data_IF_612372766400
#
_entry.id   IF_612372766400
#
_cell.length_a   1.000
_cell.length_b   1.000
_cell.length_c   1.000
_cell.angle_alpha   90.00
_cell.angle_beta   90.00
_cell.angle_gamma   90.00
#
_symmetry.space_group_name_H-M   'P 1'
#
loop_
_entity.id
_entity.type
_entity.pdbx_description
1 polymer ?
#
# COMPACT_ATOMS: atom_id res chain seq x y z
N UNK A 1 -10.95 3.82 0.86
CA UNK A 1 -10.76 4.86 0.73
C UNK A 1 -9.75 5.34 2.00
N UNK A 2 -8.94 6.32 1.93
CA UNK A 2 -8.02 6.95 2.51
C UNK A 2 -9.43 8.09 2.89
N UNK A 3 -9.58 8.11 4.23
CA UNK A 3 -10.48 8.70 4.98
C UNK A 3 -9.63 9.41 5.47
N UNK A 4 -9.38 11.52 4.95
CA UNK A 4 -8.74 12.22 5.73
C UNK A 4 -9.10 12.16 7.26
N UNK A 5 -8.25 12.02 7.93
CA UNK A 5 -8.30 12.21 9.87
C UNK A 5 -9.59 13.34 10.13
N UNK A 6 -11.04 13.56 9.65
CA UNK A 6 -11.74 14.10 10.22
C UNK A 6 -11.49 14.22 11.71
N UNK A 7 -11.07 14.96 12.78
CA UNK A 7 -11.51 14.52 14.10
C UNK A 7 -12.61 14.89 14.96
N UNK A 8 -13.44 13.78 14.58
CA UNK A 8 -14.28 13.72 15.72
C UNK A 8 -14.06 12.83 16.71
N UNK A 9 -14.29 13.35 17.85
CA UNK A 9 -14.14 12.90 19.44
C UNK A 9 -14.81 11.29 19.22
N UNK A 10 -13.91 10.29 18.68
CA UNK A 10 -14.68 8.73 18.79
C UNK A 10 -14.12 8.02 19.68
N UNK A 11 -14.69 7.19 19.65
CA UNK A 11 -14.83 5.68 20.51
C UNK A 11 -13.70 4.84 20.35
N UNK A 12 -13.48 4.74 21.85
CA UNK A 12 -11.97 4.15 21.71
C UNK A 12 -11.63 2.68 20.98
N UNK A 13 -10.74 3.48 19.90
CA UNK A 13 -10.69 1.66 19.39
C UNK A 13 -9.81 1.02 20.11
N UNK A 14 -9.90 -0.37 20.02
CA UNK A 14 -9.41 -1.09 20.89
C UNK A 14 -8.25 -2.77 20.11
N UNK A 15 -6.86 -2.43 20.06
CA UNK A 15 -6.32 -3.48 19.27
C UNK A 15 -6.66 -4.74 19.33
N UNK A 16 -7.15 -5.03 18.05
CA UNK A 16 -7.54 -6.55 17.37
C UNK A 16 -6.66 -7.52 17.18
N UNK A 17 -5.42 -6.88 16.65
CA UNK A 17 -3.89 -7.77 16.39
C UNK A 17 -2.64 -6.61 16.60
N UNK A 18 -2.15 -7.45 16.93
CA UNK A 18 -0.61 -6.09 16.81
C UNK A 18 0.23 -6.80 15.69
N UNK A 19 0.79 -6.45 14.41
CA UNK A 19 1.07 -7.25 13.73
C UNK A 19 2.52 -7.16 13.30
N UNK A 20 2.87 -5.95 13.67
CA UNK A 20 4.60 -5.02 14.11
C UNK A 20 4.33 -3.89 15.11
N UNK A 21 5.79 -3.70 15.04
CA UNK A 21 5.56 -2.61 15.83
C UNK A 21 4.84 -1.50 15.08
N UNK A 22 4.69 -1.24 13.83
CA UNK A 22 4.33 -0.02 13.41
C UNK A 22 2.85 -0.19 12.62
N UNK A 23 2.52 -1.46 12.81
CA UNK A 23 1.16 -2.06 11.92
C UNK A 23 0.22 -2.82 13.47
N UNK A 24 -1.31 -2.39 13.55
CA UNK A 24 -2.09 -3.17 14.49
C UNK A 24 -3.16 -3.14 13.58
N UNK A 25 -4.26 -4.35 13.61
CA UNK A 25 -5.59 -4.12 13.32
C UNK A 25 -6.34 -3.58 15.00
N UNK A 26 -7.57 -3.51 14.58
CA UNK A 26 -8.72 -2.80 14.85
C UNK A 26 -10.01 -2.88 14.27
N UNK A 27 -11.42 -2.68 15.33
CA UNK A 27 -12.48 -2.45 14.49
C UNK A 27 -13.04 -1.02 14.33
N UNK A 28 -13.55 -0.44 13.22
CA UNK A 28 -14.34 0.26 12.82
C UNK A 28 -15.19 0.83 13.85
N UNK A 29 -16.09 1.51 13.49
CA UNK A 29 -17.45 2.38 14.01
C UNK A 29 -18.62 0.86 13.80
N UNK A 30 -18.54 0.22 12.50
CA UNK A 30 -19.17 -0.38 11.87
C UNK A 30 -19.12 -1.70 12.21
N UNK A 31 -17.96 -2.17 13.10
CA UNK A 31 -18.03 -3.58 13.42
C UNK A 31 -17.33 -4.13 12.13
N UNK A 32 -16.09 -3.59 11.34
CA UNK A 32 -15.18 -3.69 10.14
C UNK A 32 -13.76 -4.09 10.64
N UNK A 33 -13.25 -4.94 10.58
CA UNK A 33 -11.74 -5.15 10.98
C UNK A 33 -10.95 -3.82 9.99
N UNK A 34 -10.37 -3.66 10.41
CA UNK A 34 -9.71 -2.08 9.87
C UNK A 34 -7.91 -2.49 9.85
N UNK A 35 -7.06 -2.12 9.14
CA UNK A 35 -5.35 -2.42 9.48
C UNK A 35 -5.05 -0.39 9.98
N UNK A 36 -4.12 -0.31 10.68
CA UNK A 36 -3.77 1.31 11.14
C UNK A 36 -2.61 1.07 11.28
N UNK A 37 -1.64 1.97 10.44
CA UNK A 37 -0.76 2.29 10.00
C UNK A 37 0.20 3.72 11.01
N UNK A 38 1.21 3.36 11.66
CA UNK A 38 1.96 4.93 12.46
C UNK A 38 3.33 4.27 13.22
N UNK A 39 4.09 4.96 12.89
CA UNK A 39 5.58 4.93 13.84
C UNK A 39 5.30 4.49 15.45
N UNK A 40 5.44 3.36 15.52
CA UNK A 40 5.66 2.80 16.94
C UNK A 40 4.05 3.03 17.48
N UNK A 41 2.93 2.87 16.91
CA UNK A 41 1.89 2.26 16.58
C UNK A 41 1.20 0.89 17.84
N UNK A 42 1.88 0.19 17.16
CA UNK A 42 1.87 -1.39 17.94
C UNK A 42 3.11 -1.44 18.76
N UNK A 43 4.28 -0.79 19.16
CA UNK A 43 5.40 -0.82 20.04
C UNK A 43 4.94 -1.22 21.39
N UNK A 44 5.70 -2.23 22.12
CA UNK A 44 5.07 -2.61 23.38
C UNK A 44 3.41 -2.67 23.76
N UNK A 45 2.66 -2.93 22.52
CA UNK A 45 1.42 -2.79 22.28
C UNK A 45 0.79 -4.54 22.59
N UNK A 46 -0.31 -4.80 23.36
CA UNK A 46 -0.89 -6.10 22.86
C UNK A 46 -2.21 -6.24 22.62
N UNK A 47 -2.82 -7.49 22.72
CA UNK A 47 -4.50 -7.41 22.32
C UNK A 47 -5.07 -6.88 23.38
N UNK A 48 -6.41 -6.19 23.13
CA UNK A 48 -7.43 -5.44 24.60
C UNK A 48 -6.74 -4.28 24.55
N UNK A 49 -5.51 -3.96 24.50
CA UNK A 49 -5.26 -1.98 24.69
C UNK A 49 -5.86 -1.18 23.90
N UNK A 50 -5.82 -0.02 24.05
CA UNK A 50 -6.49 1.30 23.48
C UNK A 50 -5.29 1.70 22.24
N UNK A 51 -5.75 1.98 21.09
CA UNK A 51 -4.96 2.56 20.13
C UNK A 51 -4.71 3.85 20.90
N UNK A 52 -3.61 4.19 20.32
CA UNK A 52 -2.48 5.59 20.65
C UNK A 52 -3.44 6.12 18.95
N UNK A 53 -4.17 7.13 19.31
CA UNK A 53 -4.82 7.64 17.83
C UNK A 53 -3.73 8.66 17.51
N UNK A 54 -2.71 9.50 18.31
CA UNK A 54 -2.14 10.30 17.97
C UNK A 54 -1.11 10.08 16.87
N UNK A 55 -0.84 8.20 16.66
CA UNK A 55 0.27 8.02 16.47
C UNK A 55 -0.42 7.63 14.83
N UNK A 56 -1.97 7.44 14.68
CA UNK A 56 -2.24 6.81 13.58
C UNK A 56 -1.85 7.85 12.10
N UNK A 57 -0.74 7.37 11.31
CA UNK A 57 -0.69 7.88 10.23
C UNK A 57 -1.47 7.33 9.25
N UNK A 58 -1.78 6.18 8.77
CA UNK A 58 -2.85 5.83 7.45
C UNK A 58 -3.96 4.63 7.98
N UNK A 59 -4.61 4.49 7.46
CA UNK A 59 -5.96 3.68 7.96
C UNK A 59 -6.56 3.02 6.89
N UNK A 60 -6.24 1.57 6.76
CA UNK A 60 -6.71 0.62 5.58
C UNK A 60 -7.96 0.50 6.00
N UNK A 61 -8.74 0.38 5.01
CA UNK A 61 -10.34 -0.34 4.94
C UNK A 61 -10.24 -1.31 3.74
N UNK A 62 -10.17 -2.47 4.03
CA UNK A 62 -10.25 -3.73 3.35
C UNK A 62 -11.68 -4.57 3.06
N UNK A 63 -11.91 -4.58 1.86
CA UNK A 63 -13.35 -5.03 1.57
C UNK A 63 -13.87 -6.67 2.52
N UNK A 64 -12.85 -7.23 2.80
CA UNK A 64 -13.16 -8.50 3.87
C UNK A 64 -12.09 -8.43 4.47
N UNK A 65 -12.67 -9.55 5.21
CA UNK A 65 -11.81 -10.24 6.60
C UNK A 65 -10.32 -10.77 6.37
N UNK A 66 -10.85 -11.68 4.93
CA UNK A 66 -9.78 -12.43 4.19
C UNK A 66 -8.60 -11.42 3.41
N UNK A 67 -8.95 -10.22 2.59
CA UNK A 67 -8.04 -9.34 2.74
C UNK A 67 -7.41 -8.54 3.45
N UNK A 68 -7.74 -8.16 4.73
CA UNK A 68 -7.07 -7.85 6.23
C UNK A 68 -6.31 -9.03 6.86
N UNK A 69 -6.92 -10.39 6.68
CA UNK A 69 -5.86 -11.29 6.75
C UNK A 69 -4.61 -11.15 6.08
N UNK A 70 -4.53 -11.34 4.78
CA UNK A 70 -3.51 -11.41 3.34
C UNK A 70 -2.84 -10.57 3.45
N UNK A 71 -3.49 -8.77 3.87
CA UNK A 71 -2.74 -7.87 3.61
C UNK A 71 -1.41 -7.98 5.63
N UNK A 72 -2.12 -8.31 6.26
CA UNK A 72 -1.51 -8.96 7.61
C UNK A 72 -0.41 -9.50 7.53
N UNK A 73 -0.44 -10.82 6.96
CA UNK A 73 0.51 -11.51 6.89
C UNK A 73 1.78 -10.80 5.66
N UNK A 74 1.16 -10.14 4.74
CA UNK A 74 2.64 -9.53 3.69
C UNK A 74 3.19 -8.58 4.75
N UNK A 75 2.50 -7.68 5.34
CA UNK A 75 3.26 -6.74 6.27
C UNK A 75 4.23 -7.85 7.49
N UNK A 76 3.60 -7.94 8.06
CA UNK A 76 4.81 -9.49 8.80
C UNK A 76 6.07 -9.47 7.68
N UNK A 77 5.95 -9.67 6.51
CA UNK A 77 7.31 -10.50 5.86
C UNK A 77 7.81 -9.14 4.83
N UNK A 78 7.38 -7.78 5.13
CA UNK A 78 7.79 -7.09 3.68
C UNK A 78 8.87 -5.95 4.83
N UNK A 79 9.84 -5.54 4.95
CA UNK A 79 10.49 -4.25 4.82
C UNK A 79 9.10 -3.10 5.07
N UNK A 80 9.64 -2.62 6.29
CA UNK A 80 8.23 -1.58 6.37
C UNK A 80 8.63 0.05 5.14
N UNK A 81 10.33 0.31 4.80
CA UNK A 81 10.37 0.85 3.96
C UNK A 81 9.62 1.15 2.76
N UNK A 82 9.24 -0.55 2.28
CA UNK A 82 8.81 -0.67 1.21
C UNK A 82 7.26 -1.30 1.59
N UNK A 83 6.69 -0.90 2.45
CA UNK A 83 4.91 -0.74 2.61
C UNK A 83 5.18 1.01 2.55
N UNK A 84 5.64 1.55 2.76
CA UNK A 84 5.70 3.30 3.14
C UNK A 84 5.54 3.93 1.67
N UNK A 85 6.59 3.43 0.83
CA UNK A 85 6.70 3.26 -0.79
C UNK A 85 5.65 3.08 -1.44
N UNK A 86 4.85 2.26 -0.94
CA UNK A 86 3.92 1.01 -1.94
C UNK A 86 2.41 2.29 -1.69
N UNK A 87 2.39 2.84 -0.17
CA UNK A 87 1.16 4.02 0.18
C UNK A 87 1.76 5.02 -0.40
N UNK A 88 3.04 5.57 -0.94
CA UNK A 88 3.02 6.83 -0.98
C UNK A 88 2.80 6.91 -2.62
N UNK A 89 3.30 6.13 -3.64
CA UNK A 89 2.70 5.63 -4.55
C UNK A 89 1.26 5.68 -5.03
N UNK A 90 0.79 4.78 -4.17
CA UNK A 90 -1.12 4.94 -4.13
C UNK A 90 -1.53 6.25 -3.85
N UNK A 91 -0.86 6.84 -2.76
CA UNK A 91 -1.29 8.10 -2.72
C UNK A 91 -1.26 9.19 -3.89
N UNK A 92 -0.19 8.92 -4.28
CA UNK A 92 0.41 10.17 -5.57
C UNK A 92 -0.90 9.94 -6.67
N UNK A 93 -0.98 8.21 -7.13
CA UNK A 93 -2.45 7.88 -7.95
C UNK A 93 -3.17 8.55 -7.42
N UNK A 94 -4.08 8.36 -6.22
CA UNK A 94 -5.29 8.84 -6.18
C UNK A 94 -5.39 10.28 -6.01
N UNK A 95 -4.15 11.00 -6.57
CA UNK A 95 -4.29 12.60 -6.69
C UNK A 95 -4.62 12.78 -8.26
N UNK A 96 -3.95 12.03 -8.80
CA UNK A 96 -4.21 12.53 -10.42
C UNK A 96 -4.65 11.49 -11.41
N UNK A 97 -5.37 10.53 -10.49
CA UNK A 97 -6.23 9.55 -11.14
C UNK A 97 -7.55 9.91 -10.94
N UNK A 98 -8.71 9.89 -12.06
CA UNK A 98 -9.75 10.72 -11.88
C UNK A 98 -10.61 9.12 -11.43
N UNK A 99 -10.18 8.18 -11.61
CA UNK A 99 -10.84 6.90 -11.34
C UNK A 99 -10.64 6.07 -9.86
N UNK A 100 -11.95 5.74 -8.81
CA UNK A 100 -11.54 5.21 -7.88
C UNK A 100 -10.60 3.62 -7.54
N UNK A 101 -9.20 3.44 -6.82
CA UNK A 101 -8.66 2.43 -6.91
C UNK A 101 -9.47 1.43 -5.80
N UNK A 102 -9.27 -0.13 -6.41
CA UNK A 102 -9.85 -1.07 -5.08
C UNK A 102 -8.65 -1.16 -4.20
N UNK A 103 -9.00 -1.11 -3.01
CA UNK A 103 -8.44 -1.25 -1.32
C UNK A 103 -7.14 -2.30 -2.01
N UNK A 104 -7.49 -3.29 -2.58
CA UNK A 104 -6.66 -4.27 -2.84
C UNK A 104 -5.54 -3.84 -3.69
N UNK A 105 -5.41 -2.71 -4.22
CA UNK A 105 -4.12 -1.97 -4.43
C UNK A 105 -3.15 -2.10 -3.79
N UNK A 106 -3.51 -2.24 -2.26
CA UNK A 106 -2.38 -2.29 -1.15
C UNK A 106 -1.73 -3.48 -0.85
N UNK A 107 -1.90 -4.76 -1.28
CA UNK A 107 -2.03 -5.93 -1.08
C UNK A 107 -1.02 -5.94 -2.45
N UNK A 108 -1.53 -6.10 -3.83
CA UNK A 108 -1.04 -6.08 -4.74
C UNK A 108 0.40 -5.30 -5.05
N UNK A 109 0.15 -3.75 -4.90
CA UNK A 109 1.42 -3.03 -5.36
C UNK A 109 2.29 -3.30 -4.17
N UNK A 110 2.34 -3.18 -3.04
CA UNK A 110 2.90 -4.03 -2.16
C UNK A 110 3.96 -5.12 -2.31
N UNK A 111 3.29 -6.39 -2.56
CA UNK A 111 3.99 -7.37 -2.92
C UNK A 111 4.27 -7.30 -4.36
N UNK A 112 4.00 -6.61 -5.21
CA UNK A 112 4.70 -6.29 -6.28
C UNK A 112 5.98 -5.56 -6.48
N UNK A 113 5.96 -4.52 -5.39
CA UNK A 113 7.18 -3.70 -5.04
C UNK A 113 8.58 -4.29 -4.29
N UNK A 114 7.95 -5.11 -3.37
CA UNK A 114 9.02 -5.78 -2.80
C UNK A 114 9.63 -7.14 -3.45
N UNK A 115 8.69 -7.90 -4.44
CA UNK A 115 9.30 -8.21 -5.33
C UNK A 115 9.86 -8.00 -6.91
N UNK A 116 10.10 -6.62 -6.95
CA UNK A 116 10.66 -6.29 -7.62
C UNK A 116 12.01 -5.47 -7.22
N UNK A 117 11.95 -4.85 -5.98
CA UNK A 117 13.29 -4.84 -5.29
C UNK A 117 14.49 -5.75 -5.04
N UNK A 118 13.41 -7.19 -4.74
CA UNK A 118 14.35 -8.11 -4.41
C UNK A 118 15.15 -8.64 -5.89
N UNK A 119 14.17 -8.31 -6.98
CA UNK A 119 14.86 -9.44 -8.24
C UNK A 119 16.03 -8.10 -8.55
N UNK A 120 15.72 -7.19 -8.16
CA UNK A 120 16.31 -6.18 -8.67
C UNK A 120 18.56 -6.11 -7.83
N UNK A 121 18.27 -6.42 -6.97
CA UNK A 121 19.65 -6.88 -6.21
C UNK A 121 20.28 -7.74 -6.29
N UNK A 122 19.67 -8.93 -7.59
CA UNK A 122 19.95 -9.57 -8.07
C UNK A 122 20.28 -9.85 -9.37
N UNK A 123 19.78 -8.73 -10.44
CA UNK A 123 20.13 -8.49 -11.29
C UNK A 123 19.14 -9.22 -12.26
N UNK A 124 17.77 -9.51 -11.70
CA UNK A 124 16.91 -10.50 -12.19
C UNK A 124 15.87 -9.72 -12.81
N UNK A 125 16.11 -7.93 -13.88
CA UNK A 125 15.08 -7.69 -14.17
C UNK A 125 14.64 -8.18 -15.12
N UNK A 126 13.70 -8.11 -16.19
CA UNK A 126 12.83 -8.33 -17.39
C UNK A 126 12.14 -7.57 -17.99
N UNK A 127 12.42 -7.76 -19.57
CA UNK A 127 11.79 -6.29 -19.98
C UNK A 127 10.00 -6.71 -20.01
N UNK A 128 9.49 -5.93 -19.90
CA UNK A 128 7.50 -6.34 -20.07
C UNK A 128 7.36 -6.39 -21.68
N UNK A 129 6.97 -7.57 -22.13
CA UNK A 129 6.70 -7.41 -23.52
C UNK A 129 5.58 -6.68 -24.19
N UNK A 130 4.66 -6.10 -23.17
CA UNK A 130 3.37 -4.79 -23.25
C UNK A 130 3.71 -3.51 -23.25
N UNK A 131 5.29 -3.11 -23.08
CA UNK A 131 5.60 -2.16 -22.35
C UNK A 131 4.95 -0.95 -23.36
N UNK A 132 5.18 -1.12 -24.64
CA UNK A 132 4.74 -0.08 -25.29
C UNK A 132 2.33 0.13 -25.63
N UNK A 133 2.06 -1.02 -25.51
CA UNK A 133 1.05 -1.16 -25.31
C UNK A 133 0.59 -0.57 -24.35
N UNK A 134 0.97 -0.85 -23.24
CA UNK A 134 0.36 0.16 -21.74
C UNK A 134 0.71 1.27 -21.80
N UNK A 135 1.78 1.64 -22.46
CA UNK A 135 2.19 3.28 -22.44
C UNK A 135 1.42 4.22 -22.97
N UNK A 136 0.59 2.86 -24.21
CA UNK A 136 0.09 3.75 -25.60
C UNK A 136 -1.52 4.02 -24.72
N UNK A 137 -2.20 2.66 -24.17
CA UNK A 137 -3.38 2.32 -24.02
C UNK A 137 -3.80 3.09 -22.28
N UNK A 138 -2.99 3.19 -21.94
CA UNK A 138 -3.19 3.25 -20.38
C UNK A 138 -2.18 4.57 -19.99
N UNK A 139 -2.01 6.01 -20.74
CA UNK A 139 -0.96 6.53 -20.35
C UNK A 139 -1.22 7.13 -18.96
N UNK A 140 -2.35 7.31 -18.18
CA UNK A 140 -2.49 8.20 -16.72
C UNK A 140 -1.95 6.96 -15.89
N UNK A 141 -2.31 5.85 -16.08
CA UNK A 141 -1.46 4.87 -15.12
C UNK A 141 -0.09 4.77 -15.12
N UNK A 142 0.10 4.86 -16.63
CA UNK A 142 1.81 4.52 -17.04
C UNK A 142 2.33 6.04 -16.50
N UNK A 143 2.40 7.60 -16.32
CA UNK A 143 2.99 8.49 -15.98
C UNK A 143 2.72 7.94 -13.91
N UNK A 144 1.69 7.39 -13.46
CA UNK A 144 1.78 6.78 -11.87
C UNK A 144 3.28 5.85 -11.66
N UNK A 145 3.23 5.39 -13.11
CA UNK A 145 4.05 3.62 -13.31
C UNK A 145 5.54 4.40 -13.15
N UNK A 146 5.34 5.91 -14.18
CA UNK A 146 6.55 6.65 -13.96
C UNK A 146 7.49 7.51 -13.02
N UNK A 147 6.43 8.08 -12.05
CA UNK A 147 7.16 8.40 -10.78
C UNK A 147 6.81 7.67 -9.72
N UNK A 148 6.73 6.24 -9.63
CA UNK A 148 6.83 5.34 -8.93
C UNK A 148 8.62 4.94 -9.04
N UNK A 149 8.86 5.16 -10.44
CA UNK A 149 9.95 4.53 -10.48
C UNK A 149 11.28 6.08 -9.87
N UNK A 150 10.91 7.03 -10.07
CA UNK A 150 11.49 7.74 -9.66
C UNK A 150 10.95 7.91 -7.33
N UNK A 151 10.22 7.74 -7.08
CA UNK A 151 9.88 7.56 -5.61
C UNK A 151 10.99 6.52 -5.06
N UNK A 152 11.11 5.06 -6.10
CA UNK A 152 11.78 3.64 -5.66
C UNK A 152 13.49 4.40 -5.96
N UNK A 153 13.59 5.11 -6.54
CA UNK A 153 15.09 5.59 -7.22
C UNK A 153 15.68 6.69 -5.64
N UNK A 154 14.25 7.53 -5.27
CA UNK A 154 14.58 8.39 -4.33
C UNK A 154 14.92 7.41 -2.81
N UNK A 155 14.34 6.21 -2.65
CA UNK A 155 13.98 6.07 -1.28
C UNK A 155 14.86 4.40 -0.96
N UNK A 156 14.97 3.96 -2.14
CA UNK A 156 15.69 2.77 -1.91
C UNK A 156 17.13 2.61 -2.57
N UNK A 157 17.11 4.12 -3.38
CA UNK A 157 18.71 4.29 -4.37
C UNK A 157 19.04 3.32 -5.63
N UNK A 158 17.72 2.44 -5.83
CA UNK A 158 17.99 1.35 -7.34
C UNK A 158 17.24 1.98 -8.36
N UNK A 159 18.20 2.06 -9.53
CA UNK A 159 17.44 2.38 -10.32
C UNK A 159 17.13 1.38 -11.51
N UNK A 160 15.38 1.70 -11.51
CA UNK A 160 14.75 -0.07 -12.31
C UNK A 160 14.99 0.86 -14.07
N UNK A 161 14.87 0.12 -14.71
CA UNK A 161 14.29 0.24 -16.33
C UNK A 161 13.23 0.87 -16.39
N UNK A 162 12.60 1.49 -17.65
CA UNK A 162 11.19 1.96 -17.84
C UNK A 162 10.62 1.05 -17.85
N UNK A 163 10.78 -0.40 -18.32
CA UNK A 163 9.68 -1.85 -18.24
C UNK A 163 9.16 -1.33 -16.70
N UNK A 164 9.09 -1.52 -15.85
CA UNK A 164 8.71 -1.88 -14.60
C UNK A 164 7.53 -0.43 -14.20
N UNK A 165 8.14 0.78 -14.99
CA UNK A 165 6.83 1.75 -14.91
C UNK A 165 5.57 1.19 -15.68
N UNK A 166 5.86 0.48 -16.60
CA UNK A 166 4.44 -0.34 -17.26
C UNK A 166 3.96 -1.56 -16.60
N UNK A 167 4.84 -2.17 -15.47
CA UNK A 167 4.45 -3.04 -14.67
C UNK A 167 3.81 -2.83 -13.63
N UNK A 168 4.22 -1.65 -13.14
CA UNK A 168 3.49 -0.53 -11.82
C UNK A 168 2.34 -0.20 -12.80
N UNK A 169 1.98 0.22 -13.50
CA UNK A 169 0.62 1.03 -14.07
C UNK A 169 -0.26 0.32 -14.27
N UNK A 170 0.05 -1.66 -14.80
CA UNK A 170 -0.77 -2.80 -14.39
C UNK A 170 -1.49 -3.07 -13.20
N UNK A 171 -0.55 -2.81 -12.07
CA UNK A 171 -1.49 -3.15 -10.98
C UNK A 171 -2.61 -1.50 -10.55
N UNK A 172 -2.46 -0.58 -11.35
CA UNK A 172 -3.44 0.12 -11.39
C UNK A 172 -4.89 0.11 -12.14
N UNK A 173 -4.39 0.00 -13.48
CA UNK A 173 -5.39 -1.01 -14.37
C UNK A 173 -6.30 -1.57 -13.83
N UNK A 174 -5.97 -2.98 -13.15
CA UNK A 174 -6.52 -3.85 -12.54
C UNK A 174 -7.51 -3.22 -11.21
N UNK A 175 -6.75 -2.52 -10.48
CA UNK A 175 -7.40 -1.96 -9.69
C UNK A 175 -8.65 -1.07 -9.65
N UNK A 176 -8.77 -0.52 -10.89
CA UNK A 176 -9.67 0.30 -11.62
C UNK A 176 -10.93 -0.40 -11.98
N UNK A 177 -10.78 -1.23 -12.34
CA UNK A 177 -12.02 -2.88 -13.32
C UNK A 177 -12.01 -3.67 -12.32
N UNK A 178 -11.97 -3.61 -10.79
CA UNK A 178 -12.24 -4.72 -9.58
C UNK A 178 -13.03 -3.82 -8.35
N UNK A 179 -13.11 -2.35 -9.33
CA UNK A 179 -14.84 -1.97 -7.82
C UNK A 179 -15.70 -2.83 -8.28
#
# INVERSE_FOLDING_TARGET
LLYDIDNKIGKIMIINKVINNNVLSTHDENNREIVLMGKGIGFQKKVGDEVAEDKIEKKFVLDSEDEVGKFSELIEMIPHNYLNLSVDIISYAQQVMPKRLSPSIYISLTDHINFLLERSTKGELFENPLFNEIKSFYPSEYLVGEKALELIESEAGIKLPQDEAASIALHFVIAEYNM
#
